data_IF_835603395632
#
_entry.id   IF_835603395632
#
_cell.length_a   1.000
_cell.length_b   1.000
_cell.length_c   1.000
_cell.angle_alpha   90.00
_cell.angle_beta   90.00
_cell.angle_gamma   90.00
#
_symmetry.space_group_name_H-M   'P 1'
#
loop_
_entity.id
_entity.type
_entity.pdbx_description
1 polymer ?
#
# COMPACT_ATOMS: atom_id res chain seq x y z
N UNK A 1 21.77 -6.07 -71.75
CA UNK A 1 21.28 -6.39 -70.68
C UNK A 1 22.86 -6.48 -70.28
N UNK A 2 22.58 -5.63 -68.82
CA UNK A 2 23.68 -5.67 -67.60
C UNK A 2 23.68 -6.34 -66.73
N UNK A 3 24.69 -6.93 -66.42
CA UNK A 3 24.56 -7.96 -65.55
C UNK A 3 25.26 -7.39 -64.29
N UNK A 4 24.10 -7.32 -63.22
CA UNK A 4 24.51 -6.96 -61.93
C UNK A 4 24.90 -7.86 -61.14
N UNK A 5 26.18 -7.20 -61.19
CA UNK A 5 26.67 -8.11 -59.45
C UNK A 5 26.05 -7.50 -58.42
N UNK A 6 25.81 -7.97 -57.80
CA UNK A 6 25.26 -7.79 -56.36
C UNK A 6 26.82 -8.17 -55.55
N UNK A 7 26.88 -7.29 -55.12
CA UNK A 7 28.57 -7.55 -54.22
C UNK A 7 28.15 -8.37 -52.82
N UNK A 8 28.75 -9.08 -52.88
CA UNK A 8 28.65 -10.70 -51.51
C UNK A 8 28.39 -9.47 -50.27
N UNK A 9 29.69 -8.65 -50.37
CA UNK A 9 29.14 -7.76 -49.17
C UNK A 9 28.12 -6.88 -48.51
N UNK A 10 27.22 -6.67 -49.65
CA UNK A 10 25.69 -6.05 -49.44
C UNK A 10 25.28 -6.97 -48.91
N UNK A 11 25.32 -8.08 -49.54
CA UNK A 11 24.28 -9.51 -49.37
C UNK A 11 24.57 -9.48 -47.47
N UNK A 12 25.89 -9.50 -47.04
CA UNK A 12 26.32 -9.78 -45.75
C UNK A 12 26.23 -8.60 -44.71
N UNK A 13 26.11 -7.56 -45.32
CA UNK A 13 25.49 -6.17 -44.61
C UNK A 13 23.87 -6.36 -44.42
N UNK A 14 23.62 -6.56 -45.46
CA UNK A 14 21.68 -6.97 -45.19
C UNK A 14 21.44 -8.19 -44.30
N UNK A 15 22.28 -9.26 -43.86
CA UNK A 15 22.30 -10.32 -42.93
C UNK A 15 22.61 -10.06 -41.67
N UNK A 16 23.70 -9.16 -41.33
CA UNK A 16 24.07 -8.39 -40.38
C UNK A 16 22.87 -7.86 -39.79
N UNK A 17 22.42 -7.15 -40.47
CA UNK A 17 21.17 -6.03 -39.88
C UNK A 17 19.71 -7.10 -39.48
N UNK A 18 20.17 -7.68 -40.12
CA UNK A 18 18.55 -8.75 -40.22
C UNK A 18 19.24 -9.69 -38.87
N UNK A 19 19.83 -10.23 -38.72
CA UNK A 19 20.23 -10.96 -37.16
C UNK A 19 20.16 -9.89 -35.83
N UNK A 20 20.92 -8.55 -36.41
CA UNK A 20 20.72 -7.76 -35.21
C UNK A 20 19.30 -7.26 -34.76
N UNK A 21 18.53 -7.29 -35.49
CA UNK A 21 16.66 -6.98 -35.69
C UNK A 21 16.12 -8.48 -34.51
N UNK A 22 16.53 -9.56 -35.55
CA UNK A 22 15.82 -10.35 -35.03
C UNK A 22 16.81 -11.31 -33.60
N UNK A 23 17.76 -10.58 -32.96
CA UNK A 23 18.37 -10.73 -31.75
C UNK A 23 17.30 -9.18 -31.13
N UNK A 24 16.49 -9.49 -30.78
CA UNK A 24 15.36 -8.26 -30.33
C UNK A 24 16.42 -8.36 -28.68
N UNK A 25 16.16 -6.67 -28.75
CA UNK A 25 16.52 -5.95 -27.74
C UNK A 25 15.86 -7.19 -26.08
N UNK A 26 16.73 -8.03 -25.81
CA UNK A 26 16.40 -8.82 -24.73
C UNK A 26 16.49 -7.37 -23.31
N UNK A 27 15.57 -6.69 -23.07
CA UNK A 27 15.04 -5.90 -21.99
C UNK A 27 15.55 -6.63 -21.16
N UNK A 28 17.37 -6.34 -19.58
CA UNK A 28 17.14 -6.91 -19.03
C UNK A 28 15.94 -6.93 -18.25
N UNK A 29 15.93 -7.95 -17.54
CA UNK A 29 14.74 -8.27 -16.20
C UNK A 29 15.45 -7.76 -15.47
N UNK A 30 15.53 -6.62 -14.20
CA UNK A 30 16.29 -5.82 -13.73
C UNK A 30 16.36 -6.58 -12.41
N UNK A 31 17.23 -7.31 -11.84
CA UNK A 31 17.41 -8.29 -10.51
C UNK A 31 16.97 -7.31 -9.74
N UNK A 32 15.87 -7.92 -8.58
CA UNK A 32 15.18 -7.74 -8.10
C UNK A 32 13.56 -7.23 -8.03
N UNK A 33 12.90 -7.23 -9.30
CA UNK A 33 11.68 -7.23 -9.80
C UNK A 33 11.18 -8.43 -9.24
N UNK A 34 9.59 -8.19 -8.18
CA UNK A 34 8.85 -9.37 -7.98
C UNK A 34 8.66 -9.99 -9.41
N UNK A 35 8.68 -11.59 -9.44
CA UNK A 35 8.71 -12.63 -10.16
C UNK A 35 6.53 -12.84 -10.70
N UNK A 36 6.39 -13.12 -12.10
CA UNK A 36 5.22 -13.10 -12.55
C UNK A 36 4.84 -13.99 -12.64
N UNK A 37 3.66 -14.96 -11.78
CA UNK A 37 3.14 -16.37 -11.11
C UNK A 37 1.34 -15.70 -10.85
N UNK A 38 0.91 -15.04 -12.31
CA UNK A 38 -0.40 -16.49 -12.74
C UNK A 38 -1.18 -15.32 -13.82
N UNK A 39 -1.25 -16.13 -15.12
CA UNK A 39 -1.77 -15.22 -16.17
C UNK A 39 -3.79 -15.68 -15.62
N UNK A 40 -4.42 -15.93 -15.13
CA UNK A 40 -5.52 -15.69 -14.55
C UNK A 40 -6.11 -14.56 -14.08
N UNK A 41 -5.05 -13.95 -13.45
CA UNK A 41 -5.31 -12.40 -12.67
C UNK A 41 -5.13 -11.66 -13.56
N UNK A 42 -5.65 -10.33 -13.33
CA UNK A 42 -5.17 -8.94 -13.62
C UNK A 42 -4.04 -8.55 -13.27
N UNK A 43 -2.38 -8.89 -13.69
CA UNK A 43 -1.26 -8.68 -12.93
C UNK A 43 -0.95 -7.42 -12.40
N UNK A 44 -1.31 -6.40 -13.04
CA UNK A 44 -1.63 -4.81 -13.00
C UNK A 44 -2.66 -4.26 -13.19
N UNK A 45 -3.23 -3.01 -12.41
CA UNK A 45 -4.39 -2.19 -12.87
C UNK A 45 -3.64 -1.01 -13.43
N UNK A 46 -4.27 -0.21 -14.57
CA UNK A 46 -4.27 1.33 -14.25
C UNK A 46 -5.09 1.98 -13.48
N UNK A 47 -4.69 3.06 -12.34
CA UNK A 47 -4.87 3.68 -11.64
C UNK A 47 -4.94 4.66 -12.37
N UNK A 48 -5.93 5.74 -11.99
CA UNK A 48 -5.95 7.32 -12.63
C UNK A 48 -5.42 7.75 -11.35
N UNK A 49 -4.56 8.49 -11.63
CA UNK A 49 -4.00 9.14 -10.40
C UNK A 49 -4.46 10.66 -9.87
N UNK A 50 -5.58 11.13 -10.45
CA UNK A 50 -6.87 11.85 -10.34
C UNK A 50 -7.27 11.37 -9.32
N UNK A 51 -7.15 10.97 -8.26
CA UNK A 51 -8.04 10.80 -7.04
C UNK A 51 -8.52 11.92 -6.28
N UNK A 52 -9.81 11.87 -6.94
CA UNK A 52 -10.89 13.06 -6.59
C UNK A 52 -11.00 13.24 -4.97
N UNK A 53 -10.19 13.91 -4.87
CA UNK A 53 -10.50 14.33 -2.89
C UNK A 53 -11.78 14.47 -2.88
N UNK A 54 -12.75 13.85 -2.57
CA UNK A 54 -13.98 13.70 -1.67
C UNK A 54 -13.11 14.01 -0.29
N UNK A 55 -12.93 14.99 -0.27
CA UNK A 55 -12.78 15.86 0.94
C UNK A 55 -13.63 15.61 1.67
N UNK A 56 -14.86 14.43 2.18
CA UNK A 56 -13.92 13.73 3.40
C UNK A 56 -12.48 13.93 4.20
N UNK A 57 -12.11 15.55 4.47
CA UNK A 57 -11.79 15.66 5.39
C UNK A 57 -13.14 14.85 6.40
N UNK A 58 -12.05 13.95 6.92
CA UNK A 58 -13.11 13.02 8.08
C UNK A 58 -12.78 14.18 9.15
N UNK A 59 -13.93 15.01 9.11
CA UNK A 59 -13.86 15.74 10.19
C UNK A 59 -13.66 15.04 11.13
N UNK A 60 -12.41 15.58 11.95
CA UNK A 60 -11.61 14.89 13.15
C UNK A 60 -12.78 14.85 13.90
N UNK A 61 -13.66 13.74 14.20
CA UNK A 61 -14.80 14.13 14.72
C UNK A 61 -14.78 14.22 16.55
N UNK A 62 -15.13 15.08 16.65
CA UNK A 62 -14.63 15.70 18.02
C UNK A 62 -13.64 14.98 18.92
N UNK A 63 -13.02 15.62 20.10
CA UNK A 63 -12.44 15.01 20.96
C UNK A 63 -12.90 13.81 21.84
N UNK A 64 -13.40 13.00 20.76
CA UNK A 64 -13.73 11.46 21.51
C UNK A 64 -12.29 10.79 21.88
N UNK A 65 -11.29 10.87 21.75
CA UNK A 65 -9.94 10.25 21.98
C UNK A 65 -9.68 10.92 23.30
N UNK A 66 -10.27 12.06 23.63
CA UNK A 66 -10.14 12.69 25.26
C UNK A 66 -11.04 12.23 26.03
N UNK A 67 -12.33 12.23 25.44
CA UNK A 67 -13.77 12.13 26.12
C UNK A 67 -14.37 10.48 26.51
N UNK A 68 -13.58 9.66 25.49
CA UNK A 68 -13.65 8.04 25.78
C UNK A 68 -13.44 7.66 27.03
N UNK A 69 -14.20 6.47 27.05
CA UNK A 69 -13.66 5.86 28.78
C UNK A 69 -12.20 4.86 28.59
N UNK A 70 -12.27 5.11 27.06
CA UNK A 70 -11.27 4.35 26.63
C UNK A 70 -9.87 5.50 25.91
N UNK A 71 -9.52 6.19 26.50
CA UNK A 71 -8.74 7.11 25.72
C UNK A 71 -8.02 7.06 24.89
N UNK A 72 -7.56 7.60 23.97
CA UNK A 72 -5.99 6.90 23.30
C UNK A 72 -5.48 8.05 22.84
N UNK A 73 -4.19 8.25 21.97
CA UNK A 73 -3.18 9.25 21.65
C UNK A 73 -3.26 9.02 20.24
N UNK A 74 -3.19 9.45 19.32
CA UNK A 74 -2.73 9.47 17.87
C UNK A 74 -0.91 9.63 17.75
N UNK A 75 -0.68 8.56 17.77
CA UNK A 75 1.12 7.99 16.83
C UNK A 75 0.95 8.09 15.42
N UNK A 76 1.54 9.24 14.78
CA UNK A 76 2.07 9.94 13.48
C UNK A 76 2.77 8.67 12.94
N UNK A 77 2.11 7.96 11.99
CA UNK A 77 3.14 6.95 10.96
C UNK A 77 3.15 7.58 9.48
N UNK A 78 4.50 7.90 9.38
CA UNK A 78 5.19 8.41 8.14
C UNK A 78 6.10 7.68 7.44
N UNK A 79 5.60 7.51 6.12
CA UNK A 79 6.49 6.63 5.30
C UNK A 79 6.18 7.06 3.43
N UNK A 80 7.55 7.69 3.70
CA UNK A 80 7.60 8.77 2.06
C UNK A 80 7.62 7.62 0.73
N UNK A 81 7.51 6.69 1.12
CA UNK A 81 7.39 5.78 0.04
C UNK A 81 5.80 5.01 -0.48
N UNK A 82 5.57 5.72 0.22
CA UNK A 82 3.47 5.06 0.75
C UNK A 82 2.62 5.73 0.00
N UNK A 83 1.44 5.83 -0.43
CA UNK A 83 0.06 6.93 0.10
C UNK A 83 -0.64 5.62 0.37
N UNK A 84 -1.96 6.65 1.71
CA UNK A 84 -1.23 7.43 1.92
C UNK A 84 0.09 8.10 2.77
N UNK A 85 1.02 8.73 2.81
CA UNK A 85 2.59 8.90 3.66
C UNK A 85 2.56 8.70 4.75
N UNK A 86 0.94 9.56 5.73
CA UNK A 86 1.11 10.03 6.52
C UNK A 86 -0.66 9.11 7.21
N UNK A 87 -0.20 8.41 8.07
CA UNK A 87 -1.51 7.37 8.91
C UNK A 87 -1.44 7.96 10.33
N UNK A 88 -2.23 8.30 10.91
CA UNK A 88 -2.26 8.61 12.22
C UNK A 88 -3.07 7.13 13.15
N UNK A 89 -2.28 6.80 13.80
CA UNK A 89 -2.62 5.46 14.47
C UNK A 89 -2.87 5.28 16.14
N UNK A 90 -3.77 4.77 16.78
CA UNK A 90 -4.42 5.20 18.35
C UNK A 90 -3.33 4.03 18.97
N UNK A 91 -3.05 4.97 19.92
CA UNK A 91 -2.55 3.56 20.96
C UNK A 91 -3.52 4.15 22.16
N UNK A 92 -4.22 3.28 22.90
CA UNK A 92 -5.08 2.86 24.01
C UNK A 92 -4.09 3.91 24.95
N UNK A 93 -4.36 4.73 25.84
CA UNK A 93 -3.56 5.41 27.12
C UNK A 93 -3.68 4.87 28.27
N UNK A 94 -4.19 3.86 28.57
CA UNK A 94 -4.48 2.85 29.86
C UNK A 94 -4.95 1.48 29.30
N UNK A 95 -4.54 0.20 29.94
CA UNK A 95 -4.90 -0.95 30.21
C UNK A 95 -6.49 -0.87 30.61
N UNK A 96 -6.69 -0.51 31.51
CA UNK A 96 -7.99 -0.30 31.84
C UNK A 96 -9.02 0.65 31.28
N UNK A 97 -9.92 1.12 31.81
CA UNK A 97 -10.88 2.03 31.24
C UNK A 97 -11.45 2.95 32.31
N UNK A 98 -11.41 3.99 32.07
CA UNK A 98 -11.36 5.38 32.84
C UNK A 98 -12.73 5.27 33.25
N UNK A 99 -13.53 5.40 34.73
CA UNK A 99 -14.64 5.72 35.48
C UNK A 99 -14.89 6.93 35.25
N UNK A 100 -16.28 7.22 36.00
CA UNK A 100 -16.91 8.60 35.89
C UNK A 100 -16.17 9.43 37.42
N UNK A 101 -15.72 9.26 38.15
CA UNK A 101 -14.71 9.67 39.12
C UNK A 101 -13.22 10.14 38.14
N UNK A 102 -12.70 9.68 36.36
CA UNK A 102 -11.98 10.18 36.19
C UNK A 102 -10.97 9.10 36.76
N UNK A 103 -11.02 7.61 37.63
CA UNK A 103 -9.93 6.92 37.80
C UNK A 103 -9.93 5.88 37.01
N UNK A 104 -8.62 4.98 37.23
CA UNK A 104 -8.40 3.49 36.00
C UNK A 104 -9.32 2.63 36.44
N UNK A 105 -10.34 1.75 36.22
CA UNK A 105 -11.34 0.60 36.36
C UNK A 105 -10.67 -0.49 35.66
N UNK A 106 -9.77 -1.83 36.12
CA UNK A 106 -9.41 -2.80 35.79
C UNK A 106 -9.75 -3.40 35.51
N UNK A 107 -11.53 -3.74 36.37
CA UNK A 107 -12.49 -4.70 36.06
C UNK A 107 -12.59 -4.78 34.85
N UNK A 108 -12.13 -3.75 33.66
CA UNK A 108 -12.76 -3.71 31.85
C UNK A 108 -11.15 -3.21 31.18
N UNK A 109 -11.19 -3.76 30.38
CA UNK A 109 -10.69 -3.39 29.34
C UNK A 109 -10.38 -2.21 28.37
N UNK A 110 -9.18 -1.49 28.49
CA UNK A 110 -9.13 -0.69 26.70
C UNK A 110 -8.29 -0.99 25.85
N UNK A 111 -9.55 -1.82 24.32
CA UNK A 111 -8.47 -2.20 23.30
C UNK A 111 -8.72 -1.55 22.24
N UNK A 112 -8.04 -1.68 21.14
CA UNK A 112 -7.65 -0.87 20.16
C UNK A 112 -8.88 -1.47 19.24
N UNK A 113 -9.67 -0.77 18.21
CA UNK A 113 -9.91 -0.89 17.45
C UNK A 113 -9.37 -0.72 16.12
N UNK A 114 -9.11 -2.25 15.27
CA UNK A 114 -8.19 -1.93 14.00
C UNK A 114 -9.23 -1.72 12.79
N UNK A 115 -8.98 -1.74 12.25
CA UNK A 115 -9.73 -1.29 10.73
C UNK A 115 -8.35 -1.85 9.51
N UNK A 116 -8.74 -2.85 8.54
CA UNK A 116 -7.74 -3.50 7.22
C UNK A 116 -8.20 -1.94 5.99
N UNK A 117 -7.03 -1.61 5.97
CA UNK A 117 -7.17 -0.64 4.87
C UNK A 117 -6.04 -0.47 3.72
N UNK A 118 -6.34 -0.09 2.25
CA UNK A 118 -5.24 -0.19 1.38
C UNK A 118 -4.69 1.27 1.15
N UNK A 119 -3.39 0.51 1.10
CA UNK A 119 -2.36 1.09 0.66
C UNK A 119 -1.51 1.39 -0.47
N UNK A 120 -1.06 2.15 -0.69
CA UNK A 120 -0.20 2.10 -2.06
C UNK A 120 1.30 2.13 -2.15
N UNK A 121 2.00 1.40 -2.16
CA UNK A 121 3.77 1.04 -1.42
C UNK A 121 4.45 1.51 -3.23
N UNK A 122 5.21 2.47 -3.39
CA UNK A 122 6.27 2.62 -4.71
C UNK A 122 7.42 1.35 -4.20
N UNK A 123 7.46 0.75 -6.00
CA UNK A 123 8.49 -0.38 -6.29
C UNK A 123 9.88 0.94 -6.27
N UNK A 124 11.29 0.10 -5.77
CA UNK A 124 12.57 -0.09 -6.27
C UNK A 124 12.85 0.89 -7.26
N UNK A 125 14.01 1.94 -7.59
CA UNK A 125 13.76 2.61 -8.69
C UNK A 125 14.40 1.78 -10.03
N UNK A 126 14.62 0.28 -9.72
CA UNK A 126 14.94 -0.63 -10.55
C UNK A 126 13.66 -1.20 -11.09
N UNK A 127 12.73 -0.79 -10.84
CA UNK A 127 11.15 -1.47 -11.81
C UNK A 127 10.52 -0.35 -12.10
N UNK A 128 9.64 -0.57 -13.70
CA UNK A 128 9.24 0.08 -14.18
C UNK A 128 8.11 1.07 -13.35
N UNK A 129 7.92 1.79 -13.15
CA UNK A 129 7.08 2.90 -12.40
C UNK A 129 5.89 2.47 -12.02
N UNK A 130 5.83 1.14 -10.95
CA UNK A 130 4.68 0.67 -10.25
C UNK A 130 4.52 0.77 -8.88
N UNK A 131 3.54 0.68 -8.94
CA UNK A 131 3.24 0.28 -6.74
C UNK A 131 2.32 -0.26 -6.81
N UNK A 132 2.73 -1.08 -5.86
CA UNK A 132 2.38 -2.36 -5.19
C UNK A 132 0.91 -1.87 -4.42
N UNK A 133 -0.22 -2.75 -4.36
CA UNK A 133 -1.11 -2.31 -3.75
C UNK A 133 -0.93 -3.40 -1.92
N UNK A 134 -1.17 -2.74 -1.25
CA UNK A 134 -0.80 -3.42 0.11
C UNK A 134 -1.95 -3.38 1.50
N UNK A 135 -2.31 -4.33 1.75
CA UNK A 135 -3.31 -4.02 3.14
C UNK A 135 -2.42 -3.73 4.34
N UNK A 136 -3.19 -3.29 5.31
CA UNK A 136 -2.36 -2.64 6.58
C UNK A 136 -3.52 -2.38 7.23
N UNK A 137 -3.30 -3.28 8.45
CA UNK A 137 -4.14 -2.70 9.53
C UNK A 137 -3.70 -1.06 10.97
N UNK A 138 -4.89 -1.05 10.78
CA UNK A 138 -4.38 0.40 11.38
C UNK A 138 -5.61 0.40 12.75
N UNK A 139 -4.69 0.51 13.58
CA UNK A 139 -5.55 0.99 14.66
C UNK A 139 -6.05 2.92 14.63
N UNK A 140 -8.02 2.54 14.91
CA UNK A 140 -8.66 3.49 14.50
C UNK A 140 -9.03 4.12 15.39
N UNK A 141 -8.92 3.54 16.77
CA UNK A 141 -9.78 4.35 18.56
C UNK A 141 -9.50 3.76 19.14
N UNK A 142 -10.04 3.47 20.46
CA UNK A 142 -9.84 2.59 21.54
C UNK A 142 -11.40 2.13 21.82
N UNK A 143 -11.65 1.34 22.45
CA UNK A 143 -13.12 1.15 23.47
C UNK A 143 -12.86 0.15 24.18
N UNK A 144 -13.87 0.39 25.46
CA UNK A 144 -13.57 -0.54 26.84
C UNK A 144 -14.48 -1.89 26.57
N UNK A 145 -13.95 -3.17 27.34
CA UNK A 145 -14.62 -4.10 26.65
C UNK A 145 -14.92 -4.19 28.34
N UNK A 146 -15.82 -5.55 28.52
CA UNK A 146 -15.83 -6.29 29.36
C UNK A 146 -15.30 -7.68 29.28
N UNK A 147 -14.36 -8.23 29.85
CA UNK A 147 -13.67 -9.05 30.01
C UNK A 147 -14.83 -10.79 30.20
N UNK A 148 -16.00 -10.75 30.77
CA UNK A 148 -16.61 -11.55 30.64
C UNK A 148 -17.89 -11.01 29.30
N UNK A 149 -18.21 -11.95 28.13
CA UNK A 149 -18.61 -11.57 27.62
C UNK A 149 -20.79 -11.86 27.67
N UNK A 150 -21.28 -11.08 28.09
CA UNK A 150 -22.57 -10.75 28.54
C UNK A 150 -23.25 -11.19 27.24
N UNK A 151 -23.89 -11.99 26.70
CA UNK A 151 -24.67 -12.82 25.74
C UNK A 151 -25.96 -11.78 25.91
N UNK A 152 -26.10 -10.55 25.50
CA UNK A 152 -27.38 -10.16 25.28
C UNK A 152 -28.90 -10.73 24.65
N UNK A 153 -29.97 -11.48 25.53
CA UNK A 153 -30.54 -12.15 24.97
C UNK A 153 -31.79 -11.09 24.36
#
# INVERSE_FOLDING_TARGET
MARVRTSFMSLLLLLSLVALVKAGIIIPQSPGCPHIEDKNFPQYVRVNLNILNRNTISRRPSDYYKRSTSPWTLHRNEDPERYPSVIWEAKCSHSGCVNAEGKVDHHMNSVPIQQEILVLRREPQHCPHSFRLEKMLVAVGCTCVTPIVRHMA
#
